data_IF_877717355715
#
_entry.id   IF_877717355715
#
_cell.length_a   1.000
_cell.length_b   1.000
_cell.length_c   1.000
_cell.angle_alpha   90.00
_cell.angle_beta   90.00
_cell.angle_gamma   90.00
#
_symmetry.space_group_name_H-M   'P 1'
#
loop_
_entity.id
_entity.type
_entity.pdbx_description
1 polymer ?
#
# COMPACT_ATOMS: atom_id res chain seq x y z
N UNK A 1 33.82 -42.05 -19.82
CA UNK A 1 34.10 -41.07 -21.22
C UNK A 1 32.94 -39.96 -21.57
N UNK A 2 32.69 -40.26 -22.63
CA UNK A 2 31.53 -39.63 -23.44
C UNK A 2 30.13 -39.22 -22.61
N UNK A 3 30.02 -40.10 -21.59
CA UNK A 3 28.69 -39.08 -20.51
C UNK A 3 28.84 -37.64 -20.11
N UNK A 4 30.71 -37.59 -19.79
CA UNK A 4 30.61 -36.27 -19.04
C UNK A 4 31.12 -35.43 -19.66
N UNK A 5 31.76 -35.53 -20.90
CA UNK A 5 31.17 -34.60 -22.17
C UNK A 5 30.37 -34.20 -22.16
N UNK A 6 29.12 -35.00 -22.06
CA UNK A 6 27.47 -34.58 -22.68
C UNK A 6 27.30 -33.44 -21.71
N UNK A 7 26.82 -33.99 -20.14
CA UNK A 7 27.30 -32.93 -18.94
C UNK A 7 27.96 -31.41 -19.35
N UNK A 8 28.97 -31.51 -19.17
CA UNK A 8 29.71 -30.53 -19.63
C UNK A 8 29.33 -29.74 -20.57
N UNK A 9 28.92 -30.70 -22.38
CA UNK A 9 28.41 -29.43 -22.93
C UNK A 9 27.06 -28.76 -22.50
N UNK A 10 26.17 -29.47 -21.72
CA UNK A 10 25.12 -28.82 -20.94
C UNK A 10 25.06 -27.61 -20.27
N UNK A 11 25.94 -27.59 -19.33
CA UNK A 11 26.01 -27.00 -18.76
C UNK A 11 26.56 -25.43 -19.23
N UNK A 12 27.65 -25.81 -20.36
CA UNK A 12 27.78 -24.18 -21.15
C UNK A 12 26.70 -23.88 -22.04
N UNK A 13 25.91 -24.55 -22.39
CA UNK A 13 24.91 -24.41 -22.85
C UNK A 13 23.75 -23.31 -21.88
N UNK A 14 23.90 -23.91 -20.61
CA UNK A 14 23.46 -22.88 -19.70
C UNK A 14 23.61 -22.09 -19.21
N UNK A 15 24.71 -21.47 -19.14
CA UNK A 15 25.30 -20.49 -18.69
C UNK A 15 25.63 -19.67 -20.31
N UNK A 16 25.75 -19.64 -21.43
CA UNK A 16 25.32 -18.83 -22.60
C UNK A 16 24.20 -18.39 -22.63
N UNK A 17 22.74 -18.84 -22.32
CA UNK A 17 21.46 -18.52 -22.26
C UNK A 17 20.72 -17.67 -21.01
N UNK A 18 22.28 -17.59 -19.97
CA UNK A 18 21.80 -16.56 -18.82
C UNK A 18 22.35 -15.64 -19.20
N UNK A 19 23.68 -15.47 -20.44
CA UNK A 19 24.34 -14.08 -20.19
C UNK A 19 23.90 -13.54 -21.52
N UNK A 20 23.03 -13.56 -21.98
CA UNK A 20 22.56 -12.91 -23.20
C UNK A 20 21.21 -11.63 -22.94
N UNK A 21 20.91 -11.57 -21.72
CA UNK A 21 20.22 -10.06 -21.19
C UNK A 21 20.83 -8.51 -21.01
N UNK A 22 21.85 -8.42 -22.20
CA UNK A 22 22.62 -6.80 -21.35
C UNK A 22 22.75 -6.19 -22.82
N UNK A 23 21.40 -6.07 -23.38
CA UNK A 23 21.39 -4.64 -24.67
C UNK A 23 21.24 -3.69 -23.58
N UNK A 24 21.84 -2.80 -22.85
CA UNK A 24 21.63 -1.32 -22.47
C UNK A 24 21.88 -0.46 -23.92
N UNK A 25 20.47 -0.03 -23.97
CA UNK A 25 19.93 0.70 -24.78
C UNK A 25 20.41 2.03 -23.89
N UNK A 26 21.59 2.81 -24.71
CA UNK A 26 21.80 4.26 -23.89
C UNK A 26 20.32 5.12 -23.98
N UNK A 27 19.60 5.07 -23.34
CA UNK A 27 18.91 6.08 -22.80
C UNK A 27 19.08 6.64 -21.46
N UNK A 28 19.42 7.79 -21.41
CA UNK A 28 20.34 8.01 -20.67
C UNK A 28 18.94 8.75 -19.42
N UNK A 29 18.90 7.42 -18.14
CA UNK A 29 17.80 7.66 -17.26
C UNK A 29 18.10 8.04 -15.84
N UNK A 30 19.63 8.17 -15.82
CA UNK A 30 19.72 9.04 -14.47
C UNK A 30 19.46 10.67 -14.22
N UNK A 31 19.35 11.25 -15.22
CA UNK A 31 18.93 12.90 -15.17
C UNK A 31 17.56 12.75 -15.64
N UNK A 32 16.52 11.80 -15.63
CA UNK A 32 15.12 11.90 -15.97
C UNK A 32 14.58 11.11 -14.83
N UNK A 33 15.41 10.57 -13.59
CA UNK A 33 15.11 9.88 -12.41
C UNK A 33 15.02 10.87 -11.62
N UNK A 34 16.73 11.78 -11.63
CA UNK A 34 17.09 12.22 -10.63
C UNK A 34 15.85 13.46 -10.46
N UNK A 35 15.36 13.80 -11.92
CA UNK A 35 14.34 15.14 -11.77
C UNK A 35 13.10 14.70 -11.52
N UNK A 36 12.85 13.46 -11.72
CA UNK A 36 10.93 13.01 -11.09
C UNK A 36 11.44 12.87 -9.49
N UNK A 37 12.21 12.22 -9.05
CA UNK A 37 12.62 12.30 -7.20
C UNK A 37 12.62 13.54 -7.14
N UNK A 38 13.40 14.56 -7.06
CA UNK A 38 13.37 16.01 -6.79
C UNK A 38 11.87 16.97 -7.37
N UNK A 39 11.12 16.25 -8.44
CA UNK A 39 9.74 17.00 -8.35
C UNK A 39 8.69 16.36 -7.07
N UNK A 40 8.65 14.31 -6.84
CA UNK A 40 8.25 14.27 -5.87
C UNK A 40 8.67 14.96 -4.05
N UNK A 41 10.05 15.44 -4.49
CA UNK A 41 10.55 15.55 -3.05
C UNK A 41 10.00 16.56 -2.53
N UNK A 42 9.76 17.85 -3.50
CA UNK A 42 9.46 19.19 -3.63
C UNK A 42 7.69 19.08 -3.72
N UNK A 43 7.00 18.49 -4.37
CA UNK A 43 5.60 18.47 -4.21
C UNK A 43 5.04 17.72 -2.64
N UNK A 44 6.05 16.81 -1.57
CA UNK A 44 5.56 16.06 -0.87
C UNK A 44 5.79 17.06 0.52
N UNK A 45 6.31 18.41 0.53
CA UNK A 45 6.36 19.57 1.23
C UNK A 45 5.39 20.14 1.23
N UNK A 46 4.02 19.82 0.61
CA UNK A 46 2.84 20.22 1.10
C UNK A 46 1.44 19.35 1.74
N UNK A 47 2.43 18.09 1.74
CA UNK A 47 1.59 17.36 2.46
C UNK A 47 2.09 16.95 4.12
N UNK A 48 1.07 16.18 4.88
CA UNK A 48 1.29 16.04 5.98
C UNK A 48 2.33 15.16 6.66
N UNK A 49 2.47 13.79 5.55
CA UNK A 49 2.95 12.66 6.38
C UNK A 49 4.47 12.43 5.17
N UNK A 50 5.02 13.82 4.69
CA UNK A 50 6.17 14.08 4.24
C UNK A 50 7.08 12.73 3.61
N UNK A 51 7.83 12.46 4.60
CA UNK A 51 8.41 11.29 4.75
C UNK A 51 7.67 9.83 3.63
N UNK A 52 6.78 10.09 4.39
CA UNK A 52 5.68 8.62 3.98
C UNK A 52 5.28 9.20 2.28
N UNK A 53 4.93 10.15 2.19
CA UNK A 53 4.87 10.57 0.83
C UNK A 53 5.88 10.13 0.01
N UNK A 54 7.13 11.09 0.29
CA UNK A 54 8.08 10.70 -0.55
C UNK A 54 8.53 9.01 -0.55
N UNK A 55 8.18 8.76 0.42
CA UNK A 55 8.76 6.72 0.38
C UNK A 55 7.65 6.11 -0.86
N UNK A 56 6.58 6.24 -0.71
CA UNK A 56 5.55 5.50 -1.33
C UNK A 56 5.78 5.70 -2.68
N UNK A 57 5.83 7.55 -3.43
CA UNK A 57 5.56 7.68 -4.60
C UNK A 57 7.08 7.87 -5.41
N UNK A 58 8.34 7.61 -4.66
CA UNK A 58 9.30 7.35 -5.11
C UNK A 58 9.45 6.16 -6.16
N UNK A 59 8.80 5.08 -6.00
CA UNK A 59 8.75 3.90 -6.78
C UNK A 59 8.28 4.08 -8.00
N UNK A 60 7.21 5.18 -8.21
CA UNK A 60 6.70 5.72 -9.40
C UNK A 60 7.08 6.80 -9.96
N UNK A 61 8.30 7.00 -9.66
CA UNK A 61 9.41 8.20 -10.17
C UNK A 61 9.28 8.40 -11.86
N UNK A 62 9.70 6.78 -12.61
CA UNK A 62 9.32 6.79 -13.61
C UNK A 62 8.30 7.12 -14.88
N UNK A 63 6.91 6.72 -13.54
CA UNK A 63 5.48 6.86 -14.32
C UNK A 63 5.16 8.41 -14.07
N UNK A 64 5.67 8.88 -12.84
CA UNK A 64 4.98 10.22 -12.45
C UNK A 64 5.92 11.36 -13.34
N UNK A 65 7.32 11.40 -13.77
CA UNK A 65 8.13 12.29 -14.03
C UNK A 65 7.99 13.48 -13.77
N UNK A 66 7.44 14.77 -13.99
CA UNK A 66 7.67 15.72 -13.41
C UNK A 66 5.96 16.30 -13.55
N UNK A 67 5.37 15.09 -14.00
CA UNK A 67 3.44 15.69 -14.59
C UNK A 67 3.12 15.55 -12.73
N UNK A 68 2.17 16.76 -12.30
CA UNK A 68 1.06 16.73 -11.21
C UNK A 68 0.27 16.14 -11.79
N UNK A 69 -0.31 15.79 -12.85
CA UNK A 69 -1.40 14.83 -13.19
C UNK A 69 -1.23 13.20 -12.34
N UNK A 70 -0.07 12.71 -12.83
CA UNK A 70 0.67 11.56 -13.15
C UNK A 70 1.35 11.26 -11.43
N UNK A 71 1.43 12.34 -10.64
CA UNK A 71 1.50 12.41 -9.47
C UNK A 71 0.17 12.03 -8.49
N UNK A 72 -0.93 12.93 -8.93
CA UNK A 72 -2.25 12.72 -8.24
C UNK A 72 -2.52 10.85 -8.81
N UNK A 73 -2.30 10.60 -9.79
CA UNK A 73 -2.69 9.50 -10.14
C UNK A 73 -1.79 7.94 -9.55
N UNK A 74 -0.68 8.61 -9.00
CA UNK A 74 -0.15 7.68 -8.55
C UNK A 74 -0.44 7.73 -6.87
N UNK A 75 -0.56 8.68 -6.60
CA UNK A 75 -0.71 8.83 -4.86
C UNK A 75 -2.65 8.11 -4.99
N UNK A 76 -3.27 8.34 -5.50
CA UNK A 76 -4.33 7.43 -5.98
C UNK A 76 -3.98 6.05 -6.17
N UNK A 77 -2.99 5.94 -6.53
CA UNK A 77 -2.80 4.00 -7.22
C UNK A 77 -2.36 3.33 -5.73
N UNK A 78 -1.76 4.02 -4.55
CA UNK A 78 -0.65 3.56 -3.98
C UNK A 78 -1.49 3.94 -2.39
N UNK A 79 -2.50 4.45 -2.29
CA UNK A 79 -3.51 4.33 -1.70
C UNK A 79 -4.68 3.35 -1.70
N UNK A 80 -5.55 2.78 -3.02
CA UNK A 80 -5.91 1.81 -3.48
C UNK A 80 -5.04 0.60 -3.31
N UNK A 81 -4.21 0.36 -3.45
CA UNK A 81 -3.29 -0.44 -3.21
C UNK A 81 -3.33 -0.79 -2.28
N UNK A 82 -3.10 0.26 -1.27
CA UNK A 82 -2.89 -0.55 0.68
C UNK A 82 -4.45 -0.54 1.15
N UNK A 83 -5.16 -0.01 0.72
CA UNK A 83 -6.74 -0.44 0.72
C UNK A 83 -7.15 -1.59 0.50
N UNK A 84 -6.71 -2.27 -0.97
CA UNK A 84 -6.61 -3.48 -1.10
C UNK A 84 -5.95 -4.66 -0.62
N UNK A 85 -4.86 -4.18 -0.01
CA UNK A 85 -4.17 -4.89 0.96
C UNK A 85 -4.71 -5.29 2.13
N UNK A 86 -4.88 -3.92 3.06
CA UNK A 86 -5.54 -4.08 3.78
C UNK A 86 -7.18 -5.29 4.12
N UNK A 87 -8.32 -4.60 3.22
CA UNK A 87 -9.03 -5.55 2.76
C UNK A 87 -8.49 -7.35 2.66
N UNK A 88 -7.38 -7.83 2.27
CA UNK A 88 -7.11 -8.96 1.57
C UNK A 88 -6.77 -9.75 2.96
N UNK A 89 -5.66 -9.18 3.95
CA UNK A 89 -5.47 -8.77 5.06
C UNK A 89 -6.67 -9.61 6.39
N UNK A 90 -7.50 -8.91 5.94
CA UNK A 90 -8.76 -8.92 6.78
C UNK A 90 -9.07 -10.35 6.63
N UNK A 91 -9.67 -10.27 5.04
CA UNK A 91 -10.24 -11.54 4.64
C UNK A 91 -9.19 -13.01 4.52
N UNK A 92 -8.04 -12.86 4.85
CA UNK A 92 -6.62 -13.61 5.13
C UNK A 92 -7.13 -14.11 7.05
N UNK A 93 -7.39 -13.39 7.75
CA UNK A 93 -7.45 -13.65 9.28
C UNK A 93 -9.04 -14.32 9.30
N UNK A 94 -10.19 -13.75 8.66
CA UNK A 94 -11.18 -14.94 8.23
C UNK A 94 -11.02 -15.79 8.05
N UNK A 95 -10.27 -16.29 7.11
CA UNK A 95 -10.22 -17.40 6.39
C UNK A 95 -9.35 -18.25 7.07
N UNK A 96 -8.75 -17.76 8.10
CA UNK A 96 -7.43 -18.74 8.43
C UNK A 96 -7.93 -19.22 9.73
N UNK A 97 -6.90 -20.10 10.48
CA UNK A 97 -7.08 -21.06 12.09
C UNK A 97 -6.94 -20.11 12.88
N UNK A 98 -6.98 -18.49 13.08
CA UNK A 98 -7.10 -17.61 13.81
C UNK A 98 -8.50 -17.11 13.86
N UNK A 99 -9.62 -18.27 13.56
CA UNK A 99 -10.79 -18.82 14.49
C UNK A 99 -10.51 -19.40 15.59
N UNK A 100 -9.64 -20.14 15.90
CA UNK A 100 -8.84 -20.46 17.60
C UNK A 100 -8.93 -18.91 18.56
N UNK A 101 -9.01 -17.88 17.55
CA UNK A 101 -8.91 -16.93 18.51
C UNK A 101 -10.06 -16.22 17.96
N UNK A 102 -11.23 -16.18 18.52
CA UNK A 102 -12.61 -15.80 18.38
C UNK A 102 -12.87 -14.42 18.23
N UNK A 103 -12.12 -13.78 19.57
CA UNK A 103 -12.00 -12.09 19.70
C UNK A 103 -10.90 -11.92 18.85
N UNK A 104 -10.65 -12.33 18.03
CA UNK A 104 -9.22 -11.60 17.34
C UNK A 104 -10.09 -11.44 15.60
N UNK A 105 -10.92 -12.15 15.32
CA UNK A 105 -11.95 -12.31 14.12
C UNK A 105 -12.32 -11.11 14.24
N UNK A 106 -11.75 -10.02 13.40
CA UNK A 106 -12.55 -8.74 13.12
C UNK A 106 -14.31 -9.07 13.09
N UNK A 107 -14.62 -7.91 14.09
CA UNK A 107 -16.42 -7.87 13.60
C UNK A 107 -16.70 -8.13 12.64
N UNK A 108 -17.72 -9.16 11.63
CA UNK A 108 -17.70 -9.25 10.51
C UNK A 108 -18.23 -8.37 9.00
N UNK A 109 -19.01 -7.50 9.48
CA UNK A 109 -19.31 -6.07 9.05
C UNK A 109 -18.59 -5.27 9.16
N UNK A 110 -18.01 -4.87 10.25
CA UNK A 110 -17.64 -3.64 10.53
C UNK A 110 -16.38 -3.17 9.76
N UNK A 111 -15.51 -4.23 9.72
CA UNK A 111 -14.24 -4.25 9.34
C UNK A 111 -14.02 -4.46 7.94
N UNK A 112 -15.04 -4.99 7.27
CA UNK A 112 -14.80 -5.37 5.81
C UNK A 112 -15.71 -4.02 4.97
N UNK A 113 -16.43 -3.26 5.82
CA UNK A 113 -17.22 -2.55 5.06
C UNK A 113 -16.43 -1.27 5.30
N UNK A 114 -16.07 -0.77 6.49
CA UNK A 114 -14.49 0.08 6.28
C UNK A 114 -13.88 0.37 5.00
N UNK A 115 -13.02 -0.83 4.87
CA UNK A 115 -11.82 -1.63 3.48
C UNK A 115 -12.95 -1.30 2.37
N UNK A 116 -14.25 -1.54 2.06
CA UNK A 116 -15.38 -1.86 1.26
C UNK A 116 -15.26 -0.38 0.56
N UNK A 117 -15.99 0.44 2.16
CA UNK A 117 -15.60 2.04 1.71
C UNK A 117 -14.53 2.80 1.20
N UNK A 118 -13.68 2.90 1.61
CA UNK A 118 -12.36 3.77 1.27
C UNK A 118 -12.13 2.87 -0.01
N UNK A 119 -12.43 1.76 -0.60
CA UNK A 119 -11.73 1.51 -2.00
C UNK A 119 -12.60 1.85 -2.71
N UNK A 120 -13.78 1.54 -2.51
CA UNK A 120 -15.18 2.33 -3.37
C UNK A 120 -15.10 3.66 -3.54
N UNK A 121 -14.41 4.62 -2.54
CA UNK A 121 -14.05 5.96 -2.76
C UNK A 121 -12.97 6.50 -3.28
N UNK A 122 -12.14 5.27 -3.45
CA UNK A 122 -10.77 5.52 -4.31
C UNK A 122 -10.96 5.15 -5.61
N UNK A 123 -12.37 3.84 -6.14
CA UNK A 123 -12.08 3.64 -7.53
C UNK A 123 -13.19 4.83 -7.98
N UNK A 124 -13.90 5.35 -7.31
CA UNK A 124 -15.00 6.69 -7.59
C UNK A 124 -13.68 7.85 -8.49
N UNK A 125 -12.43 7.86 -7.31
CA UNK A 125 -11.73 8.80 -8.02
C UNK A 125 -10.81 8.67 -9.33
N UNK A 126 -11.01 7.52 -9.70
CA UNK A 126 -10.75 7.23 -11.03
C UNK A 126 -11.53 7.61 -12.54
N UNK A 127 -13.01 7.67 -11.46
CA UNK A 127 -13.86 7.98 -12.65
C UNK A 127 -14.90 9.58 -12.04
N UNK A 128 -13.95 9.78 -11.54
CA UNK A 128 -15.02 11.46 -11.38
C UNK A 128 -15.08 12.17 -12.53
N UNK A 129 -15.83 13.40 -12.25
CA UNK A 129 -16.29 13.87 -14.04
C UNK A 129 -15.66 15.30 -13.60
N UNK A 130 -15.30 16.03 -12.49
CA UNK A 130 -14.76 17.01 -11.90
C UNK A 130 -13.62 17.11 -11.03
N UNK A 131 -12.73 17.89 -11.19
CA UNK A 131 -11.62 18.15 -10.08
C UNK A 131 -12.58 18.07 -8.51
N UNK A 132 -13.64 18.91 -8.53
CA UNK A 132 -14.20 18.93 -7.03
C UNK A 132 -14.87 17.45 -6.65
N UNK A 133 -15.49 16.74 -7.45
CA UNK A 133 -15.42 15.39 -7.69
C UNK A 133 -14.39 14.46 -7.05
N UNK A 134 -13.50 14.75 -7.64
CA UNK A 134 -12.70 13.77 -7.64
C UNK A 134 -12.22 14.10 -6.14
N UNK A 135 -11.72 15.06 -5.63
CA UNK A 135 -11.17 15.67 -4.23
C UNK A 135 -12.35 15.75 -3.23
N UNK A 136 -13.75 15.13 -3.93
CA UNK A 136 -15.10 14.99 -2.62
C UNK A 136 -14.75 13.10 -2.32
N UNK A 137 -14.80 12.74 -3.68
CA UNK A 137 -13.88 10.95 -3.36
C UNK A 137 -13.26 10.51 -2.45
N UNK A 138 -11.99 11.46 -2.89
CA UNK A 138 -10.82 11.51 -1.87
C UNK A 138 -10.89 11.62 -0.41
N UNK A 139 -11.88 12.98 -0.39
CA UNK A 139 -12.10 12.98 1.26
C UNK A 139 -13.24 12.23 2.04
N UNK A 140 -14.03 11.46 1.01
CA UNK A 140 -15.02 10.24 1.72
C UNK A 140 -14.07 9.03 2.57
N UNK A 141 -13.13 9.26 1.11
CA UNK A 141 -12.06 7.87 1.24
C UNK A 141 -11.10 7.95 2.70
N UNK A 142 -10.88 9.08 3.35
CA UNK A 142 -10.03 9.28 4.50
C UNK A 142 -10.80 9.47 5.83
N UNK A 143 -11.94 9.53 5.42
CA UNK A 143 -13.61 9.42 6.54
C UNK A 143 -13.46 7.85 6.84
N UNK A 144 -13.63 7.36 5.79
CA UNK A 144 -13.39 5.61 6.02
C UNK A 144 -12.27 5.03 5.99
N UNK A 145 -10.88 5.69 6.21
CA UNK A 145 -9.73 5.04 6.83
C UNK A 145 -10.10 5.40 8.04
N UNK A 146 -10.14 6.52 8.60
CA UNK A 146 -10.30 7.54 9.70
C UNK A 146 -11.26 6.22 10.85
N UNK A 147 -12.06 5.74 10.08
CA UNK A 147 -13.45 4.54 10.99
C UNK A 147 -12.91 3.79 10.99
N UNK A 148 -12.14 2.76 9.64
CA UNK A 148 -11.39 1.76 10.13
C UNK A 148 -10.25 1.36 10.94
N UNK A 149 -9.86 2.67 11.22
CA UNK A 149 -8.31 2.52 12.07
C UNK A 149 -9.10 3.06 13.92
N UNK A 150 -9.99 3.59 13.82
CA UNK A 150 -10.85 3.73 14.82
C UNK A 150 -10.94 2.14 15.73
N UNK A 151 -11.77 1.57 14.78
CA UNK A 151 -12.26 0.11 15.23
C UNK A 151 -12.20 -1.00 15.05
N UNK A 152 -9.99 -0.79 14.42
CA UNK A 152 -8.78 -1.54 14.28
C UNK A 152 -8.50 -1.86 15.90
N UNK A 153 -8.67 -0.89 16.78
CA UNK A 153 -8.00 -0.64 18.48
C UNK A 153 -8.83 -0.91 19.23
N UNK A 154 -10.13 -0.95 18.78
CA UNK A 154 -11.21 -0.84 20.09
C UNK A 154 -11.64 -2.42 19.85
N UNK A 155 -11.80 -2.66 18.79
CA UNK A 155 -13.05 -4.05 18.66
C UNK A 155 -12.31 -5.53 18.38
N UNK A 156 -10.98 -5.77 18.23
CA UNK A 156 -10.46 -6.88 17.36
C UNK A 156 -9.41 -7.21 18.74
N UNK A 157 -9.01 -8.59 18.89
CA UNK A 157 -8.26 -8.75 20.14
C UNK A 157 -8.48 -8.48 21.65
N UNK A 158 -9.81 -7.72 22.09
CA UNK A 158 -9.82 -7.79 23.29
C UNK A 158 -10.17 -9.02 24.11
N UNK A 159 -9.03 -9.46 24.35
CA UNK A 159 -9.48 -11.41 25.24
C UNK A 159 -8.89 -10.41 26.67
N UNK A 160 -10.36 -10.72 27.80
CA UNK A 160 -10.64 -10.39 28.70
C UNK A 160 -9.65 -11.30 30.07
N UNK A 161 -8.77 -11.90 29.15
CA UNK A 161 -7.70 -13.57 29.91
C UNK A 161 -5.95 -12.75 29.63
N UNK A 162 -5.63 -11.18 29.46
CA UNK A 162 -4.44 -10.77 29.70
C UNK A 162 -4.20 -11.01 30.80
N UNK A 163 -3.61 -12.00 31.78
CA UNK A 163 -3.26 -12.53 32.49
C UNK A 163 -2.17 -11.61 32.93
N UNK A 164 -1.86 -11.02 33.41
CA UNK A 164 -0.48 -9.71 33.34
C UNK A 164 1.04 -11.09 33.31
N UNK A 165 0.90 -12.11 34.09
CA UNK A 165 1.78 -12.69 34.46
C UNK A 165 1.96 -14.51 33.40
N UNK A 166 1.27 -14.32 32.45
CA UNK A 166 1.14 -15.33 31.45
C UNK A 166 0.90 -15.32 30.06
N UNK A 167 1.90 -14.81 29.23
CA UNK A 167 2.32 -14.98 28.32
C UNK A 167 2.16 -16.08 27.12
N UNK A 168 0.26 -16.61 26.89
CA UNK A 168 0.20 -17.21 26.31
C UNK A 168 0.74 -17.05 24.41
N UNK A 169 1.05 -18.39 24.01
CA UNK A 169 1.30 -17.99 22.56
C UNK A 169 -0.18 -17.45 21.74
N UNK A 170 -1.16 -17.86 22.57
CA UNK A 170 -2.21 -17.33 21.79
C UNK A 170 -2.29 -15.76 22.14
N UNK A 171 -1.84 -15.09 23.72
CA UNK A 171 -1.85 -13.61 23.75
C UNK A 171 -1.03 -12.80 22.41
N UNK A 172 0.31 -13.90 22.33
CA UNK A 172 0.96 -12.95 21.17
C UNK A 172 1.00 -12.45 19.86
N UNK A 173 -0.20 -13.73 19.16
CA UNK A 173 -0.98 -13.68 17.88
C UNK A 173 -1.70 -12.60 18.11
N UNK A 174 -2.28 -12.54 19.26
CA UNK A 174 -3.45 -11.84 19.23
C UNK A 174 -3.12 -10.10 18.86
N UNK A 175 -1.84 -9.56 20.02
CA UNK A 175 -1.06 -8.49 19.68
C UNK A 175 -0.69 -8.40 18.59
N UNK A 176 0.12 -9.01 17.82
CA UNK A 176 0.53 -9.26 16.80
C UNK A 176 -0.52 -8.48 15.83
N UNK A 177 -1.65 -9.24 15.56
CA UNK A 177 -2.86 -9.52 14.83
C UNK A 177 -3.09 -7.58 14.96
N UNK A 178 -3.81 -7.13 16.31
CA UNK A 178 -4.17 -5.92 16.42
C UNK A 178 -3.05 -5.01 15.91
N UNK A 179 -1.79 -4.99 16.18
CA UNK A 179 -0.71 -4.32 15.89
C UNK A 179 -0.99 -3.91 13.87
N UNK A 180 -0.65 -5.38 13.45
CA UNK A 180 -0.89 -5.40 12.06
C UNK A 180 -2.42 -4.70 11.66
N UNK A 181 -3.37 -5.04 12.40
CA UNK A 181 -4.60 -4.04 11.80
C UNK A 181 -4.13 -2.79 11.81
N UNK A 182 -3.80 -2.19 12.86
CA UNK A 182 -3.52 -1.04 13.50
C UNK A 182 -2.47 0.20 12.56
N UNK A 183 -1.28 -0.99 12.36
CA UNK A 183 -0.33 -0.36 11.61
C UNK A 183 -0.74 -0.26 9.85
N UNK A 184 -1.68 -1.05 9.50
CA UNK A 184 -2.34 -1.03 7.78
C UNK A 184 -3.13 0.29 7.67
N UNK A 185 -4.14 0.07 8.76
CA UNK A 185 -4.93 1.75 8.83
C UNK A 185 -4.50 2.44 8.92
N UNK A 186 -3.65 3.37 9.98
CA UNK A 186 -2.44 4.05 9.98
C UNK A 186 -2.11 4.36 8.61
N UNK A 187 -1.62 3.51 8.37
CA UNK A 187 -0.81 3.18 6.73
C UNK A 187 -1.51 3.96 5.69
N UNK A 188 -2.73 3.35 5.34
CA UNK A 188 -3.87 3.49 4.75
C UNK A 188 -4.36 5.44 5.06
N UNK A 189 -4.94 5.43 6.05
CA UNK A 189 -5.43 7.31 6.19
C UNK A 189 -4.08 7.96 5.70
N UNK A 190 -3.04 7.47 6.22
CA UNK A 190 -1.66 8.59 6.13
C UNK A 190 -1.88 9.08 4.14
N UNK A 191 -1.61 8.03 3.60
CA UNK A 191 -1.42 7.98 2.47
C UNK A 191 -2.24 8.51 1.72
N UNK A 192 -4.03 8.00 1.73
CA UNK A 192 -5.03 8.88 1.43
C UNK A 192 -4.58 10.82 1.63
N UNK A 193 -4.37 11.43 3.36
CA UNK A 193 -4.22 12.60 3.13
C UNK A 193 -3.25 12.88 3.23
N UNK A 194 -2.27 12.34 2.55
CA UNK A 194 -1.02 13.02 1.78
C UNK A 194 -2.10 13.13 0.13
N UNK A 195 -2.35 11.78 -0.73
CA UNK A 195 -3.03 12.18 -1.57
C UNK A 195 -4.18 13.22 -1.52
N UNK A 196 -5.07 13.81 -0.42
CA UNK A 196 -6.05 15.00 -0.46
C UNK A 196 -5.48 16.01 -0.61
N UNK A 197 -3.79 16.07 0.44
CA UNK A 197 -3.12 16.97 0.32
C UNK A 197 -2.64 17.54 -1.13
N UNK A 198 -1.89 16.77 -1.91
CA UNK A 198 -1.38 16.91 -3.19
C UNK A 198 -2.26 17.21 -4.27
N UNK A 199 -3.81 16.90 -3.89
CA UNK A 199 -4.83 17.58 -4.87
C UNK A 199 -4.55 19.00 -4.53
N UNK A 200 -5.24 19.09 -3.07
CA UNK A 200 -5.27 20.68 -2.51
C UNK A 200 -3.99 21.57 -3.14
N UNK A 201 -2.78 20.73 -3.60
CA UNK A 201 -1.66 21.56 -3.94
C UNK A 201 -1.87 21.96 -5.55
N UNK A 202 -2.20 20.81 -6.40
CA UNK A 202 -2.32 21.21 -7.65
C UNK A 202 -3.68 21.01 -8.71
N UNK A 203 -4.50 22.31 -8.10
CA UNK A 203 -5.98 22.12 -8.83
C UNK A 203 -6.04 21.87 -9.95
N UNK A 204 -7.02 21.61 -10.39
CA UNK A 204 -7.47 21.59 -11.68
C UNK A 204 -6.23 20.20 -12.94
N UNK A 205 -5.25 19.89 -12.11
CA UNK A 205 -4.16 18.67 -12.34
C UNK A 205 -4.41 17.63 -12.72
N UNK A 206 -5.84 16.76 -12.05
CA UNK A 206 -6.36 15.50 -12.45
C UNK A 206 -6.90 15.17 -14.02
#
# INVERSE_FOLDING_TARGET
MAKQYQALFLLFSVFYLFSSVLTTATVNPAGTTTKALNFIQSSCKSTTYQSLCVETLSVYANTIKTSPRHLLDAAITVSLNQALSTKLFISHLRKSQFQILQDCAPSTDTFSTDCECSVQALQEVVNCNSWTDCLFHVKNAEVCAISGESHSVENTCSSPFADPGKISARGRISDAVRKSLHTRFSKLRQEINNAKMLFKAFPNKH
#
